data_IF_687564708491
#
_entry.id   IF_687564708491
#
_cell.length_a   1.000
_cell.length_b   1.000
_cell.length_c   1.000
_cell.angle_alpha   90.00
_cell.angle_beta   90.00
_cell.angle_gamma   90.00
#
_symmetry.space_group_name_H-M   'P 1'
#
loop_
_entity.id
_entity.type
_entity.pdbx_description
1 polymer ?
#
# COMPACT_ATOMS: atom_id res chain seq x y z
N UNK A 1 4.84 16.89 2.47
CA UNK A 1 5.92 16.62 1.09
C UNK A 1 4.81 16.69 -0.17
N UNK A 2 5.65 17.25 -1.21
CA UNK A 2 4.68 16.96 -2.78
C UNK A 2 6.24 16.02 -3.36
N UNK A 3 5.44 14.52 -3.55
CA UNK A 3 6.44 13.72 -4.28
C UNK A 3 5.64 13.36 -5.82
N UNK A 4 6.76 12.86 -6.39
CA UNK A 4 7.05 12.65 -7.46
C UNK A 4 7.65 10.97 -7.97
N UNK A 5 6.50 10.29 -8.86
CA UNK A 5 7.14 8.90 -9.42
C UNK A 5 7.08 8.78 -10.96
N UNK A 6 7.91 8.19 -11.44
CA UNK A 6 7.56 7.70 -12.78
C UNK A 6 8.48 6.63 -13.37
N UNK A 7 7.65 5.91 -13.73
CA UNK A 7 8.00 4.76 -14.37
C UNK A 7 7.07 4.01 -15.34
N UNK A 8 6.81 2.96 -15.32
CA UNK A 8 5.64 2.35 -16.65
C UNK A 8 4.51 1.61 -15.52
N UNK A 9 3.28 2.24 -17.02
CA UNK A 9 2.14 2.04 -15.99
C UNK A 9 1.05 0.22 -16.80
N UNK A 10 0.51 -0.50 -16.13
CA UNK A 10 -0.06 -1.55 -16.57
C UNK A 10 -1.21 -0.80 -17.53
N UNK A 11 -2.06 -1.66 -18.16
CA UNK A 11 -1.48 -2.71 -18.37
C UNK A 11 -0.07 -3.19 -19.99
N UNK A 12 -0.32 -1.82 -21.10
CA UNK A 12 0.21 -1.26 -21.83
C UNK A 12 1.93 -1.27 -21.81
N UNK A 13 2.15 -0.76 -20.31
CA UNK A 13 3.90 -0.37 -20.24
C UNK A 13 4.51 1.01 -20.05
N UNK A 14 3.37 1.59 -20.86
CA UNK A 14 3.64 3.17 -21.17
C UNK A 14 4.21 4.31 -19.97
N UNK A 15 4.64 4.44 -20.36
CA UNK A 15 5.57 5.57 -19.37
C UNK A 15 4.09 6.84 -18.50
N UNK A 16 4.43 6.86 -17.05
CA UNK A 16 4.02 7.29 -16.82
C UNK A 16 3.79 7.65 -15.33
N UNK A 17 3.85 9.05 -14.98
CA UNK A 17 3.83 10.15 -13.68
C UNK A 17 2.90 10.21 -12.97
N UNK A 18 2.98 10.35 -11.51
CA UNK A 18 2.20 10.83 -10.94
C UNK A 18 2.82 11.24 -9.57
N UNK A 19 2.08 12.55 -9.44
CA UNK A 19 2.34 13.26 -7.91
C UNK A 19 1.52 13.03 -6.94
N UNK A 20 2.00 13.14 -5.75
CA UNK A 20 1.33 12.81 -4.13
C UNK A 20 1.33 14.45 -3.72
N UNK A 21 -0.14 15.38 -3.04
CA UNK A 21 0.32 16.13 -2.61
C UNK A 21 -0.82 15.55 -1.59
N UNK A 22 -0.39 15.57 -0.28
CA UNK A 22 -0.97 15.78 1.32
C UNK A 22 -2.11 13.95 0.89
N UNK A 23 -1.04 13.23 0.94
CA UNK A 23 -1.90 11.88 0.31
C UNK A 23 -2.38 11.27 -0.76
N UNK A 24 -2.57 12.64 -1.35
CA UNK A 24 -3.37 12.02 -3.01
C UNK A 24 -2.72 12.43 -4.12
N UNK A 25 -2.56 11.63 -5.04
CA UNK A 25 -2.82 11.46 -5.86
C UNK A 25 -3.19 12.70 -7.23
N UNK A 26 -1.82 13.30 -8.23
CA UNK A 26 -2.57 14.13 -9.19
C UNK A 26 -1.98 13.69 -10.23
N UNK A 27 -2.44 13.67 -11.77
CA UNK A 27 -1.93 13.17 -13.07
C UNK A 27 -1.68 14.83 -13.52
N UNK A 28 -1.92 15.83 -12.49
CA UNK A 28 -1.09 16.89 -13.07
C UNK A 28 -0.14 17.15 -12.78
N UNK A 29 1.03 18.34 -13.24
CA UNK A 29 2.73 18.43 -12.62
C UNK A 29 2.19 19.05 -11.38
N UNK A 30 3.09 19.21 -10.53
CA UNK A 30 3.04 19.60 -9.32
C UNK A 30 4.77 20.26 -8.96
N UNK A 31 4.63 21.86 -8.65
CA UNK A 31 5.97 22.23 -8.75
C UNK A 31 6.39 21.65 -6.85
N UNK A 32 7.60 22.02 -7.58
CA UNK A 32 8.58 21.49 -6.00
C UNK A 32 8.35 20.15 -5.65
N UNK A 33 8.51 19.14 -6.55
CA UNK A 33 8.14 17.86 -6.13
C UNK A 33 9.55 16.95 -6.05
N UNK A 34 9.39 16.36 -4.88
CA UNK A 34 11.21 15.63 -5.12
C UNK A 34 10.59 14.16 -5.61
N UNK A 35 11.31 13.48 -6.90
CA UNK A 35 11.47 12.17 -7.43
C UNK A 35 11.95 11.18 -6.13
N UNK A 36 10.89 10.42 -6.15
CA UNK A 36 11.26 9.64 -4.87
C UNK A 36 11.13 7.62 -5.52
N UNK A 37 10.71 7.80 -6.57
CA UNK A 37 10.85 6.69 -7.54
C UNK A 37 10.92 6.72 -8.83
N UNK A 38 12.03 6.14 -9.96
CA UNK A 38 12.50 6.52 -10.95
C UNK A 38 12.68 4.95 -11.62
N UNK A 39 11.23 5.05 -12.81
CA UNK A 39 11.76 3.46 -13.32
C UNK A 39 11.15 2.36 -12.41
N UNK A 40 10.98 1.19 -13.09
CA UNK A 40 10.16 0.13 -12.77
C UNK A 40 8.83 0.41 -13.15
N UNK A 41 7.82 -0.40 -12.12
CA UNK A 41 6.54 -0.72 -12.55
C UNK A 41 5.51 0.69 -11.63
N UNK A 42 4.81 0.88 -12.06
CA UNK A 42 3.83 1.79 -11.13
C UNK A 42 2.24 0.80 -11.41
N UNK A 43 1.89 0.91 -10.35
CA UNK A 43 0.49 0.06 -10.13
C UNK A 43 -0.43 0.63 -8.99
N UNK A 44 -1.89 0.89 -8.92
CA UNK A 44 -2.31 0.65 -7.64
C UNK A 44 -2.19 -0.45 -6.63
N UNK A 45 -2.31 0.36 -5.31
CA UNK A 45 -1.75 -0.69 -4.40
C UNK A 45 -3.00 -1.73 -4.35
N UNK A 46 -2.63 -3.47 -4.11
CA UNK A 46 -3.20 -4.38 -4.05
C UNK A 46 -4.49 -4.33 -3.45
N UNK A 47 -5.29 -4.65 -2.96
CA UNK A 47 -6.42 -5.19 -2.38
C UNK A 47 -6.32 -6.98 -1.76
N UNK A 48 -6.29 -6.60 -0.46
CA UNK A 48 -6.57 -8.49 -0.16
C UNK A 48 -8.05 -7.97 0.21
N UNK A 49 -9.15 -8.53 0.06
CA UNK A 49 -10.17 -8.92 0.18
C UNK A 49 -10.58 -10.25 1.71
N UNK A 50 -10.04 -10.78 2.43
CA UNK A 50 -9.28 -12.17 3.11
C UNK A 50 -8.26 -12.49 3.51
N UNK A 51 -8.02 -11.13 5.04
CA UNK A 51 -7.06 -11.60 5.33
C UNK A 51 -7.40 -12.29 6.93
N UNK A 52 -6.94 -12.15 7.78
CA UNK A 52 -6.68 -12.34 9.16
C UNK A 52 -5.92 -12.33 9.95
N UNK A 53 -5.73 -10.40 10.36
CA UNK A 53 -4.51 -10.15 11.11
C UNK A 53 -5.31 -10.24 12.21
N UNK A 54 -4.04 -10.68 13.61
CA UNK A 54 -4.71 -10.97 14.63
C UNK A 54 -5.35 -11.93 15.36
N UNK A 55 -5.14 -13.25 14.18
CA UNK A 55 -5.39 -14.74 14.45
C UNK A 55 -3.89 -15.49 14.04
N UNK A 56 -3.34 -15.92 14.84
CA UNK A 56 -2.17 -16.84 14.93
C UNK A 56 -3.23 -18.36 14.90
N UNK A 57 -1.47 -19.22 14.94
CA UNK A 57 -2.15 -20.48 15.17
C UNK A 57 -2.45 -21.56 16.62
N UNK A 58 -2.45 -20.45 17.31
CA UNK A 58 -3.15 -20.92 18.75
C UNK A 58 -4.64 -19.70 19.25
N UNK A 59 -4.91 -19.17 18.34
CA UNK A 59 -6.17 -18.00 18.41
C UNK A 59 -5.32 -16.51 18.48
N UNK A 60 -6.08 -16.06 19.26
CA UNK A 60 -5.72 -14.35 19.52
C UNK A 60 -4.36 -14.31 19.83
N UNK A 61 -3.76 -13.02 19.22
CA UNK A 61 -2.84 -12.79 19.38
C UNK A 61 -2.26 -11.01 20.09
N UNK A 62 -1.19 -10.92 20.37
CA UNK A 62 -0.90 -9.43 20.83
C UNK A 62 -1.02 -8.28 19.39
N UNK A 63 -1.09 -7.00 19.89
CA UNK A 63 -1.33 -6.34 19.22
C UNK A 63 0.19 -5.90 17.76
N UNK A 64 1.05 -6.24 18.58
CA UNK A 64 2.42 -6.10 17.89
C UNK A 64 2.84 -7.16 17.23
N UNK A 65 2.25 -8.16 17.14
CA UNK A 65 2.23 -9.24 16.27
C UNK A 65 1.40 -8.92 15.16
N UNK A 66 0.11 -8.53 15.21
CA UNK A 66 -1.07 -8.05 14.67
C UNK A 66 -0.66 -6.98 13.63
N UNK A 67 0.33 -6.51 14.10
CA UNK A 67 0.97 -5.27 13.34
C UNK A 67 2.17 -5.68 12.18
N UNK A 68 3.01 -6.67 13.19
CA UNK A 68 3.77 -7.59 12.47
C UNK A 68 3.31 -7.70 10.93
N UNK A 69 1.84 -8.63 11.11
CA UNK A 69 1.03 -9.30 10.10
C UNK A 69 0.65 -8.40 8.89
N UNK A 70 0.07 -7.36 9.41
CA UNK A 70 0.31 -5.86 8.71
C UNK A 70 1.01 -5.54 7.62
N UNK A 71 2.16 -5.56 8.16
CA UNK A 71 3.42 -4.71 8.14
C UNK A 71 3.99 -5.66 6.65
N UNK A 72 3.53 -6.97 6.44
CA UNK A 72 4.45 -8.33 5.85
C UNK A 72 3.16 -8.19 4.46
N UNK A 73 2.16 -7.83 5.12
CA UNK A 73 0.72 -7.87 3.29
C UNK A 73 1.63 -6.32 2.75
N UNK A 74 1.67 -5.25 3.41
CA UNK A 74 2.08 -4.02 2.99
C UNK A 74 3.46 -4.30 2.29
N UNK A 75 4.41 -4.70 2.78
CA UNK A 75 5.75 -5.24 1.98
C UNK A 75 4.85 -6.08 0.83
N UNK A 76 4.03 -6.58 0.76
CA UNK A 76 4.24 -7.82 -0.04
C UNK A 76 2.94 -6.76 -1.72
N UNK A 77 3.16 -5.63 -0.84
CA UNK A 77 2.06 -4.44 -1.89
C UNK A 77 0.63 -4.41 -1.70
N UNK A 78 0.07 -5.24 -0.70
CA UNK A 78 -1.91 -5.07 -0.42
C UNK A 78 -1.73 -3.76 0.59
N UNK A 79 -1.99 -2.67 0.44
CA UNK A 79 -2.43 -1.45 0.91
C UNK A 79 -3.92 -0.97 1.02
N UNK A 80 -4.80 -1.95 0.99
CA UNK A 80 -5.88 -2.12 1.92
C UNK A 80 -6.34 -3.47 2.19
N UNK A 81 -6.77 -4.06 3.50
CA UNK A 81 -7.03 -5.17 3.71
C UNK A 81 -8.35 -5.04 3.86
N UNK A 82 -9.41 -6.11 4.43
CA UNK A 82 -10.54 -6.33 4.71
C UNK A 82 -10.73 -8.11 5.41
N UNK A 83 -10.22 -7.93 6.77
CA UNK A 83 -10.42 -8.89 7.57
C UNK A 83 -11.47 -9.65 7.46
N UNK A 84 -11.59 -10.79 7.48
CA UNK A 84 -12.27 -11.73 7.51
C UNK A 84 -12.90 -11.94 8.72
N UNK A 85 -12.46 -11.47 10.04
CA UNK A 85 -13.06 -11.77 11.41
C UNK A 85 -11.66 -12.08 12.49
N UNK A 86 -11.52 -11.26 13.17
CA UNK A 86 -10.50 -11.44 14.29
C UNK A 86 -10.44 -11.34 15.38
N UNK A 87 -10.19 -12.28 16.55
CA UNK A 87 -10.44 -12.26 17.85
C UNK A 87 -9.55 -11.36 18.84
N UNK A 88 -8.84 -10.87 18.02
CA UNK A 88 -7.92 -9.64 19.04
C UNK A 88 -8.62 -8.59 18.43
N UNK A 89 -9.23 -7.64 19.31
CA UNK A 89 -9.44 -6.23 19.17
C UNK A 89 -8.64 -4.80 18.40
N UNK A 90 -8.79 -4.91 16.94
CA UNK A 90 -7.97 -3.85 15.87
C UNK A 90 -8.51 -2.70 15.62
N UNK A 91 -9.66 -1.95 16.83
CA UNK A 91 -9.90 -0.74 16.38
C UNK A 91 -9.42 0.18 17.07
#
# INVERSE_FOLDING_TARGET
>A
MRLHLRGRGLPDGEPTEWWIVNGLLSAEPVADAETVFDGGWILPGLVDAHCHVGLGAQGEVPLDEAVTQAETERDAGALLLRDAGSPTDTR
#
